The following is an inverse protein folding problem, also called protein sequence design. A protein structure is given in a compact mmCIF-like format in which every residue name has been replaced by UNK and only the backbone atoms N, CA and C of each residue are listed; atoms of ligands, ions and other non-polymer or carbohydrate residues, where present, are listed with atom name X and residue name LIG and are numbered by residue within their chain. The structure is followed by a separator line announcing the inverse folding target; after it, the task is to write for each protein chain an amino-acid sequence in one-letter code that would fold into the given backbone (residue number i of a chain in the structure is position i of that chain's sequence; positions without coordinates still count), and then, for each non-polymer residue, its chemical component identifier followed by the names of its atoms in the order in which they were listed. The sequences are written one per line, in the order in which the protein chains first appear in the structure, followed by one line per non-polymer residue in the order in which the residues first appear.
data_IF_848856309243
#
_entry.id   IF_848856309243
#
_cell.length_a   1.000
_cell.length_b   1.000
_cell.length_c   1.000
_cell.angle_alpha   90.00
_cell.angle_beta   90.00
_cell.angle_gamma   90.00
#
_symmetry.space_group_name_H-M   'P 1'
#
loop_
_entity.id
_entity.type
_entity.pdbx_description
1 polymer ?
#
# COMPACT_ATOMS: atom_id res chain seq x y z
N UNK A 1 13.76 -54.93 35.08
CA UNK A 1 13.79 -53.90 36.00
C UNK A 1 13.44 -53.03 35.17
N UNK A 2 11.93 -51.87 35.43
CA UNK A 2 10.84 -51.15 34.95
C UNK A 2 10.45 -51.31 33.69
N UNK A 3 8.97 -51.81 33.84
CA UNK A 3 7.87 -51.44 32.65
C UNK A 3 7.96 -50.36 32.33
N UNK A 4 8.04 -49.49 31.09
CA UNK A 4 7.65 -48.06 30.92
C UNK A 4 6.19 -47.86 30.84
N UNK A 5 5.55 -46.97 32.40
CA UNK A 5 4.18 -47.47 31.88
C UNK A 5 3.82 -46.14 31.50
N UNK A 6 3.57 -46.62 29.87
CA UNK A 6 2.58 -45.91 29.04
C UNK A 6 1.42 -45.59 29.34
N UNK A 7 0.74 -44.56 30.29
CA UNK A 7 -0.51 -44.42 31.03
C UNK A 7 -1.50 -43.69 29.31
N UNK A 8 -2.15 -45.16 28.60
CA UNK A 8 -2.48 -44.80 27.65
C UNK A 8 -4.00 -43.93 28.18
N UNK A 9 -4.12 -42.51 27.61
CA UNK A 9 -4.68 -41.79 27.72
C UNK A 9 -6.10 -42.06 27.93
N UNK A 10 -6.96 -41.71 28.58
CA UNK A 10 -8.52 -42.06 28.59
C UNK A 10 -9.25 -41.32 27.57
N UNK A 11 -10.18 -41.87 26.74
CA UNK A 11 -10.75 -41.46 25.76
C UNK A 11 -11.70 -39.82 26.05
N UNK A 12 -11.43 -39.70 27.62
CA UNK A 12 -12.36 -38.34 27.52
C UNK A 12 -11.27 -37.34 27.52
N UNK A 13 -10.02 -37.67 27.90
CA UNK A 13 -8.59 -37.03 27.74
C UNK A 13 -8.25 -36.74 26.30
N UNK A 14 -8.37 -37.39 25.76
CA UNK A 14 -7.96 -37.44 24.08
C UNK A 14 -9.01 -36.67 23.02
N UNK A 15 -10.69 -37.03 23.75
CA UNK A 15 -11.71 -36.27 22.79
C UNK A 15 -11.39 -34.63 23.50
N UNK A 16 -11.40 -34.21 24.87
CA UNK A 16 -10.66 -33.09 25.58
C UNK A 16 -9.78 -32.51 24.42
N UNK A 17 -8.76 -33.12 24.03
CA UNK A 17 -7.72 -32.46 23.23
C UNK A 17 -7.82 -32.13 21.99
N UNK A 18 -8.50 -33.06 21.25
CA UNK A 18 -9.31 -33.14 20.04
C UNK A 18 -10.27 -31.63 20.11
N UNK A 19 -10.66 -31.33 20.81
CA UNK A 19 -11.71 -29.97 20.78
C UNK A 19 -10.98 -28.82 21.48
N UNK A 20 -9.97 -28.91 22.05
CA UNK A 20 -8.99 -27.47 22.47
C UNK A 20 -7.95 -27.50 21.10
N UNK A 21 -8.23 -28.11 20.56
CA UNK A 21 -7.05 -27.86 19.05
C UNK A 21 -7.63 -27.71 17.82
N UNK A 22 -8.98 -28.03 18.11
CA UNK A 22 -10.17 -27.32 17.15
C UNK A 22 -10.41 -26.03 17.34
N UNK A 23 -10.47 -25.83 18.90
CA UNK A 23 -10.27 -24.48 19.28
C UNK A 23 -9.69 -23.27 18.70
N UNK A 24 -7.98 -23.99 19.40
CA UNK A 24 -7.42 -23.25 18.95
C UNK A 24 -7.10 -22.91 17.37
N UNK A 25 -7.22 -23.84 16.36
CA UNK A 25 -7.78 -23.37 15.23
C UNK A 25 -8.46 -22.82 15.08
N UNK A 26 -9.32 -22.40 14.97
CA UNK A 26 -10.75 -21.78 15.10
C UNK A 26 -10.20 -20.28 15.67
N UNK A 27 -9.35 -20.10 16.61
CA UNK A 27 -9.02 -18.74 17.13
C UNK A 27 -7.93 -18.37 16.49
N UNK A 28 -6.91 -19.10 15.95
CA UNK A 28 -6.13 -18.70 14.70
C UNK A 28 -6.61 -18.20 13.39
N UNK A 29 -8.19 -18.89 12.94
CA UNK A 29 -8.13 -18.71 11.81
C UNK A 29 -9.22 -17.24 11.60
N UNK A 30 -9.71 -16.56 12.79
CA UNK A 30 -10.70 -15.87 13.30
C UNK A 30 -9.48 -14.62 13.62
N UNK A 31 -8.36 -15.08 14.04
CA UNK A 31 -7.67 -13.46 14.13
C UNK A 31 -7.13 -13.34 12.98
N UNK A 32 -6.90 -14.41 11.83
CA UNK A 32 -5.98 -14.57 10.74
C UNK A 32 -6.90 -13.43 9.62
N UNK A 33 -8.59 -13.35 9.75
CA UNK A 33 -9.94 -12.93 9.18
C UNK A 33 -9.59 -11.85 9.41
N UNK A 34 -9.37 -11.32 11.35
CA UNK A 34 -9.65 -9.84 11.17
C UNK A 34 -8.42 -8.98 10.73
N UNK A 35 -7.07 -9.99 10.81
CA UNK A 35 -6.27 -8.94 10.13
C UNK A 35 -6.11 -9.04 8.87
N UNK A 36 -6.69 -9.70 8.17
CA UNK A 36 -6.77 -9.23 6.46
C UNK A 36 -7.91 -8.46 6.34
N UNK A 37 -8.95 -7.95 7.16
CA UNK A 37 -10.12 -7.13 7.30
C UNK A 37 -9.09 -5.78 7.39
N UNK A 38 -8.48 -5.52 8.50
CA UNK A 38 -7.58 -4.71 8.83
C UNK A 38 -6.57 -4.10 7.29
N UNK A 39 -5.94 -5.18 7.01
CA UNK A 39 -4.87 -4.56 5.78
C UNK A 39 -5.93 -4.22 5.05
N UNK A 40 -7.03 -4.63 4.30
CA UNK A 40 -7.77 -4.41 3.63
C UNK A 40 -8.21 -3.10 3.60
N UNK A 41 -8.90 -2.46 5.16
CA UNK A 41 -8.64 -1.04 5.21
C UNK A 41 -8.05 -0.02 5.02
N UNK A 42 -6.65 -0.31 5.28
CA UNK A 42 -5.33 0.03 5.60
C UNK A 42 -4.68 0.22 4.08
N UNK A 43 -5.38 -0.68 2.91
CA UNK A 43 -4.86 -0.31 2.00
C UNK A 43 -5.63 0.21 0.99
N UNK A 44 -6.86 0.18 1.13
CA UNK A 44 -7.97 1.35 0.85
C UNK A 44 -8.16 2.92 1.16
N UNK A 45 -7.34 2.91 2.23
CA UNK A 45 -7.26 4.19 2.75
C UNK A 45 -6.11 4.82 2.08
N UNK A 46 -4.46 3.58 2.16
CA UNK A 46 -3.85 4.50 1.26
C UNK A 46 -4.28 4.87 -0.37
N UNK A 47 -4.76 3.78 -0.72
CA UNK A 47 -5.41 4.54 -2.22
C UNK A 47 -6.07 5.99 -2.35
N UNK A 48 -6.70 5.90 -1.68
CA UNK A 48 -8.03 7.26 -1.61
C UNK A 48 -6.70 7.97 -0.88
N UNK A 49 -5.81 8.54 -0.27
CA UNK A 49 -4.97 9.16 0.22
C UNK A 49 -4.04 9.40 -1.23
N UNK A 50 -4.03 8.43 -1.54
CA UNK A 50 -2.90 9.05 -3.32
C UNK A 50 -3.52 9.34 -3.73
N UNK A 51 -5.29 8.81 -4.54
CA UNK A 51 -5.28 9.28 -5.44
C UNK A 51 -6.16 10.84 -5.09
N UNK A 52 -6.29 11.35 -4.05
CA UNK A 52 -6.71 12.64 -3.31
C UNK A 52 -5.64 13.49 -3.86
N UNK A 53 -4.13 13.16 -3.19
CA UNK A 53 -2.82 14.00 -3.50
C UNK A 53 -2.45 13.89 -5.11
N UNK A 54 -2.92 13.08 -6.13
CA UNK A 54 -2.52 13.01 -7.22
C UNK A 54 -3.70 14.55 -7.84
N UNK A 55 -5.02 13.95 -7.82
CA UNK A 55 -6.16 15.17 -7.91
C UNK A 55 -5.57 16.68 -7.57
N UNK A 56 -4.79 16.52 -5.86
CA UNK A 56 -4.87 17.88 -5.74
C UNK A 56 -3.32 18.75 -6.35
N UNK A 57 -2.65 18.10 -6.83
CA UNK A 57 -0.99 18.22 -7.40
C UNK A 57 -1.93 18.73 -9.09
N UNK A 58 -2.73 18.22 -9.79
CA UNK A 58 -3.11 18.79 -10.92
C UNK A 58 -3.67 20.43 -10.74
N UNK A 59 -3.88 21.20 -9.38
CA UNK A 59 -4.16 21.98 -9.35
C UNK A 59 -3.36 22.84 -8.21
N UNK A 60 -2.81 22.52 -7.99
CA UNK A 60 -1.63 23.38 -6.86
C UNK A 60 -0.52 22.41 -6.82
N UNK A 61 0.85 23.39 -6.93
CA UNK A 61 2.29 22.72 -7.56
C UNK A 61 2.69 22.43 -6.73
N UNK A 62 2.22 22.62 -5.06
CA UNK A 62 2.77 22.34 -3.46
C UNK A 62 2.61 20.72 -3.47
N UNK A 63 1.99 20.15 -3.67
CA UNK A 63 1.46 19.04 -4.18
C UNK A 63 2.13 17.98 -4.75
N UNK A 64 2.20 18.68 -6.15
CA UNK A 64 3.10 18.07 -7.09
C UNK A 64 4.66 17.92 -6.51
N UNK A 65 4.98 18.88 -5.92
CA UNK A 65 6.89 18.89 -5.13
C UNK A 65 6.79 17.60 -4.02
N UNK A 66 5.75 17.72 -3.18
CA UNK A 66 5.34 16.70 -2.32
C UNK A 66 5.77 15.25 -3.14
N UNK A 67 5.05 15.17 -4.10
CA UNK A 67 5.07 13.85 -4.90
C UNK A 67 6.59 13.30 -5.29
N UNK A 68 7.03 14.32 -5.76
CA UNK A 68 8.61 14.33 -6.47
C UNK A 68 9.37 14.17 -5.02
N UNK A 69 9.39 14.50 -4.01
CA UNK A 69 10.24 14.05 -2.34
C UNK A 69 9.78 12.88 -2.38
N UNK A 70 8.50 12.54 -2.36
CA UNK A 70 8.38 11.17 -2.25
C UNK A 70 8.75 9.58 -3.02
N UNK A 71 9.01 9.95 -4.23
CA UNK A 71 9.38 9.65 -5.24
C UNK A 71 11.31 9.25 -5.22
N UNK A 72 11.45 10.18 -4.62
CA UNK A 72 13.28 10.30 -4.36
C UNK A 72 13.43 9.38 -2.76
N UNK A 73 12.65 9.20 -2.45
CA UNK A 73 12.72 8.71 -1.09
C UNK A 73 12.80 6.67 -1.03
N UNK A 74 11.80 6.75 -2.15
CA UNK A 74 11.85 5.45 -2.89
C UNK A 74 13.01 4.47 -2.60
N UNK A 75 13.36 3.58 -2.15
CA UNK A 75 14.55 2.65 -1.86
C UNK A 75 14.41 1.23 -2.19
N UNK A 76 13.48 0.78 -2.44
CA UNK A 76 12.86 -0.63 -3.46
C UNK A 76 13.42 -0.19 -4.90
N UNK A 77 14.62 -0.68 -5.31
CA UNK A 77 14.47 -0.97 -7.16
C UNK A 77 13.42 -1.45 -7.62
N UNK A 78 12.69 -2.26 -7.33
CA UNK A 78 11.27 -2.57 -8.16
C UNK A 78 10.04 -1.79 -7.89
N UNK A 79 9.65 -0.94 -6.70
CA UNK A 79 9.04 0.29 -6.53
C UNK A 79 9.19 1.61 -7.23
N UNK A 80 10.50 2.03 -7.58
CA UNK A 80 11.18 2.73 -8.35
C UNK A 80 10.94 2.50 -10.07
N UNK A 81 11.09 1.40 -10.41
CA UNK A 81 10.65 0.93 -11.55
C UNK A 81 9.79 1.14 -11.59
N UNK A 82 8.67 0.57 -10.82
CA UNK A 82 6.91 1.02 -10.85
C UNK A 82 6.61 2.03 -11.20
N UNK A 83 7.65 3.32 -10.84
CA UNK A 83 6.79 4.92 -11.33
C UNK A 83 7.48 5.13 -12.76
N UNK A 84 9.31 4.99 -12.88
CA UNK A 84 9.71 5.24 -14.04
C UNK A 84 9.56 4.38 -15.42
N UNK A 85 9.25 2.69 -15.22
CA UNK A 85 8.86 2.40 -16.58
C UNK A 85 8.03 2.58 -16.95
N UNK A 86 6.78 2.44 -16.38
CA UNK A 86 5.56 2.59 -17.06
C UNK A 86 5.09 3.86 -16.83
N UNK A 87 5.51 5.00 -17.59
CA UNK A 87 5.79 5.96 -17.58
C UNK A 87 4.90 6.87 -16.21
N UNK A 88 4.94 7.23 -15.45
CA UNK A 88 3.75 7.85 -14.23
C UNK A 88 5.08 9.01 -14.82
N UNK A 89 4.31 10.07 -14.82
CA UNK A 89 4.61 11.64 -14.41
C UNK A 89 4.08 12.39 -13.30
N UNK A 90 4.69 13.00 -12.52
CA UNK A 90 3.88 13.83 -11.47
C UNK A 90 2.96 14.97 -12.01
N UNK A 91 1.94 14.62 -11.66
CA UNK A 91 0.82 15.99 -11.92
C UNK A 91 1.05 17.52 -11.53
N UNK A 92 0.60 18.24 -12.19
CA UNK A 92 1.30 19.43 -12.07
C UNK A 92 0.27 20.50 -12.60
N UNK A 93 -0.05 21.71 -12.36
CA UNK A 93 -0.93 22.55 -12.49
C UNK A 93 -0.50 22.84 -13.91
N UNK A 94 -1.66 23.10 -14.99
CA UNK A 94 -1.19 23.44 -16.26
C UNK A 94 -1.23 24.96 -16.29
N UNK A 95 0.25 25.33 -15.94
CA UNK A 95 0.44 26.51 -16.52
C UNK A 95 0.00 26.87 -18.04
N UNK A 96 -0.94 27.92 -18.05
CA UNK A 96 -0.99 28.56 -19.36
C UNK A 96 0.22 29.68 -19.59
N UNK A 97 1.52 28.31 -20.63
CA UNK A 97 2.10 28.75 -21.11
C UNK A 97 1.50 29.25 -22.63
N UNK A 98 0.85 29.83 -22.47
CA UNK A 98 0.52 30.78 -23.85
C UNK A 98 2.09 31.36 -24.44
N UNK A 99 2.76 31.09 -25.34
CA UNK A 99 4.10 31.94 -25.66
C UNK A 99 3.37 33.23 -26.24
N UNK A 100 3.68 34.13 -25.38
CA UNK A 100 3.27 35.33 -25.55
C UNK A 100 4.23 35.93 -26.70
N UNK A 101 4.03 35.89 -28.21
CA UNK A 101 4.71 35.53 -29.29
C UNK A 101 3.88 37.63 -29.48
N UNK A 102 4.87 38.29 -28.18
CA UNK A 102 5.16 39.71 -28.31
C UNK A 102 6.21 40.24 -29.55
N UNK A 103 5.22 40.94 -30.58
CA UNK A 103 5.98 41.74 -30.97
C UNK A 103 7.45 41.49 -31.51
N UNK A 104 7.49 41.45 -33.16
CA UNK A 104 8.61 41.81 -33.95
C UNK A 104 8.42 42.50 -34.81
N UNK A 105 7.61 43.82 -34.70
CA UNK A 105 7.68 45.41 -35.63
C UNK A 105 8.80 45.60 -36.28
N UNK A 106 9.46 44.99 -36.92
CA UNK A 106 10.65 45.90 -37.33
C UNK A 106 10.24 46.35 -38.75
N UNK A 107 10.25 48.00 -38.53
CA UNK A 107 10.43 48.93 -39.82
C UNK A 107 10.88 48.71 -40.14
N UNK A 108 11.21 48.30 -41.67
CA UNK A 108 12.51 48.65 -42.44
C UNK A 108 12.18 49.03 -44.21
N UNK A 109 12.33 49.99 -44.30
CA UNK A 109 13.00 50.36 -45.51
C UNK A 109 11.11 51.26 -46.83
#
# INVERSE_FOLDING_TARGET
MSDTVHHKKSAKVLAAEERLEQAKRALRDAKQAENKQQRKIADRQKIILGATLLNLAERDERFSRVIDELLKRLTREQDVKAFRDHGFVTPRPANDQNPTTADGVHTGA
#
